data_IF_066561358371
#
_entry.id   IF_066561358371
#
_cell.length_a   1.000
_cell.length_b   1.000
_cell.length_c   1.000
_cell.angle_alpha   90.00
_cell.angle_beta   90.00
_cell.angle_gamma   90.00
#
_symmetry.space_group_name_H-M   'P 1'
#
loop_
_entity.id
_entity.type
_entity.pdbx_description
1 polymer ?
#
# COMPACT_ATOMS: atom_id res chain seq x y z
N UNK A 1 -7.98 -11.59 73.05
CA UNK A 1 -7.29 -10.89 72.04
C UNK A 1 -5.89 -11.23 72.46
N UNK A 2 -5.61 -12.68 71.70
CA UNK A 2 -4.04 -13.31 71.19
C UNK A 2 -3.32 -12.56 70.46
N UNK A 3 -2.28 -12.18 71.27
CA UNK A 3 -1.15 -11.55 70.53
C UNK A 3 -0.36 -12.52 69.59
N UNK A 4 -0.52 -12.69 68.10
CA UNK A 4 0.20 -13.09 67.58
C UNK A 4 1.95 -12.95 67.60
N UNK A 5 2.90 -13.40 68.16
CA UNK A 5 3.94 -13.38 68.11
C UNK A 5 4.56 -14.15 67.14
N UNK A 6 4.93 -12.66 66.21
CA UNK A 6 5.72 -12.76 65.28
C UNK A 6 7.00 -13.64 65.83
N UNK A 7 7.46 -14.61 65.19
CA UNK A 7 8.44 -15.44 65.82
C UNK A 7 9.37 -14.54 64.84
N UNK A 8 10.07 -13.93 64.98
CA UNK A 8 11.08 -12.99 64.01
C UNK A 8 12.26 -14.01 64.29
N UNK A 9 12.68 -15.12 63.12
CA UNK A 9 13.76 -15.41 63.21
C UNK A 9 14.64 -15.14 62.98
N UNK A 10 15.93 -14.32 63.10
CA UNK A 10 17.21 -13.99 63.13
C UNK A 10 18.27 -14.60 62.31
N UNK A 11 18.24 -14.39 61.18
CA UNK A 11 19.48 -15.25 60.19
C UNK A 11 20.46 -14.80 60.34
N UNK A 12 22.05 -15.60 60.41
CA UNK A 12 22.90 -15.40 60.63
C UNK A 12 23.44 -14.70 59.17
N UNK A 13 24.32 -14.13 59.63
CA UNK A 13 25.18 -13.07 58.21
C UNK A 13 25.62 -13.90 57.20
N UNK A 14 25.87 -15.12 56.86
CA UNK A 14 26.29 -15.77 55.79
C UNK A 14 25.10 -16.14 55.77
N UNK A 15 24.08 -16.36 56.23
CA UNK A 15 22.44 -16.67 55.79
C UNK A 15 21.72 -15.59 55.20
N UNK A 16 21.69 -14.19 55.65
CA UNK A 16 21.53 -13.26 55.01
C UNK A 16 22.08 -12.81 53.91
N UNK A 17 23.59 -12.71 53.46
CA UNK A 17 24.01 -12.21 52.61
C UNK A 17 23.58 -13.51 51.17
N UNK A 18 23.62 -14.60 51.38
CA UNK A 18 23.18 -15.87 50.26
C UNK A 18 21.20 -15.34 50.20
N UNK A 19 20.98 -15.16 50.94
CA UNK A 19 18.95 -14.36 51.02
C UNK A 19 19.17 -13.51 50.01
N UNK A 20 19.73 -11.66 50.30
CA UNK A 20 20.31 -11.23 49.41
C UNK A 20 20.73 -11.49 47.80
N UNK A 21 21.82 -12.24 47.47
CA UNK A 21 22.13 -12.63 46.80
C UNK A 21 21.39 -13.49 45.62
N UNK A 22 19.99 -14.24 46.38
CA UNK A 22 19.38 -14.89 45.88
C UNK A 22 18.24 -14.14 45.29
N UNK A 23 17.76 -13.15 46.35
CA UNK A 23 16.42 -11.97 45.62
C UNK A 23 17.15 -11.18 44.69
N UNK A 24 18.54 -10.72 44.65
CA UNK A 24 18.91 -9.85 43.43
C UNK A 24 18.96 -11.14 41.88
N UNK A 25 19.47 -11.86 42.30
CA UNK A 25 19.09 -12.97 40.72
C UNK A 25 17.93 -13.08 40.53
N UNK A 26 16.68 -13.45 41.66
CA UNK A 26 15.31 -13.69 41.20
C UNK A 26 14.85 -12.37 40.45
N UNK A 27 15.24 -10.93 41.02
CA UNK A 27 15.21 -9.99 40.37
C UNK A 27 15.55 -9.95 39.04
N UNK A 28 16.80 -9.82 38.81
CA UNK A 28 17.62 -9.96 37.03
C UNK A 28 16.56 -10.81 36.44
N UNK A 29 16.33 -12.12 36.79
CA UNK A 29 15.50 -13.07 36.12
C UNK A 29 13.86 -12.72 35.57
N UNK A 30 13.57 -11.75 36.27
CA UNK A 30 12.04 -11.86 35.82
C UNK A 30 12.47 -10.23 35.56
N UNK A 31 13.15 -9.50 35.49
CA UNK A 31 13.42 -8.38 34.53
C UNK A 31 13.66 -8.10 33.58
N UNK A 32 14.41 -9.03 33.09
CA UNK A 32 15.37 -9.63 31.76
C UNK A 32 13.94 -10.39 30.79
N UNK A 33 13.41 -11.18 31.77
CA UNK A 33 12.06 -11.77 30.91
C UNK A 33 11.33 -10.59 30.40
N UNK A 34 10.98 -10.19 31.30
CA UNK A 34 9.77 -8.52 30.79
C UNK A 34 10.57 -7.62 29.67
N UNK A 35 11.99 -7.15 29.93
CA UNK A 35 12.93 -6.67 28.75
C UNK A 35 12.92 -7.58 27.25
N UNK A 36 12.99 -8.56 27.38
CA UNK A 36 13.34 -9.49 26.07
C UNK A 36 11.94 -9.71 25.31
N UNK A 37 10.49 -9.69 26.51
CA UNK A 37 9.04 -9.87 25.90
C UNK A 37 9.16 -8.23 25.00
N UNK A 38 9.25 -7.40 25.86
CA UNK A 38 9.30 -5.60 25.19
C UNK A 38 9.97 -5.73 23.97
N UNK A 39 10.96 -6.00 24.21
CA UNK A 39 11.87 -5.97 22.59
C UNK A 39 11.59 -6.88 21.51
N UNK A 40 11.17 -8.37 21.35
CA UNK A 40 10.20 -8.48 20.35
C UNK A 40 9.61 -7.99 19.81
N UNK A 41 8.64 -7.39 20.87
CA UNK A 41 7.13 -6.91 20.44
C UNK A 41 7.28 -5.29 19.82
N UNK A 42 8.45 -5.03 20.33
CA UNK A 42 9.14 -3.65 19.00
C UNK A 42 9.78 -3.61 17.78
N UNK A 43 10.73 -4.86 17.74
CA UNK A 43 10.85 -5.29 16.66
C UNK A 43 10.13 -5.98 15.53
N UNK A 44 9.03 -6.72 15.77
CA UNK A 44 8.23 -7.36 15.22
C UNK A 44 7.74 -6.00 14.61
N UNK A 45 7.38 -5.19 15.31
CA UNK A 45 6.20 -3.94 14.78
C UNK A 45 7.15 -2.70 13.90
N UNK A 46 8.52 -2.66 13.59
CA UNK A 46 8.97 -2.06 12.74
C UNK A 46 9.66 -3.20 11.90
N UNK A 47 9.62 -4.55 11.40
CA UNK A 47 9.94 -5.37 10.66
C UNK A 47 9.02 -5.34 9.91
N UNK A 48 7.35 -5.29 10.16
CA UNK A 48 5.72 -5.97 9.48
C UNK A 48 6.05 -4.58 8.22
N UNK A 49 6.41 -3.40 8.74
CA UNK A 49 6.04 -2.07 8.49
C UNK A 49 7.07 -1.70 7.15
N UNK A 50 8.47 -2.41 7.07
CA UNK A 50 9.84 -2.07 6.50
C UNK A 50 9.65 -3.04 5.45
N UNK A 51 9.26 -4.30 5.41
CA UNK A 51 9.45 -5.09 4.64
C UNK A 51 7.91 -5.44 3.92
N UNK A 52 6.44 -5.00 3.62
CA UNK A 52 5.76 -5.06 3.36
C UNK A 52 5.28 -4.16 2.37
N UNK A 53 5.80 -2.57 2.17
CA UNK A 53 6.06 -1.54 1.90
C UNK A 53 6.76 -1.28 0.49
N UNK A 54 7.85 -1.69 0.90
CA UNK A 54 9.20 -1.70 -0.09
C UNK A 54 9.28 -2.61 -1.36
N UNK A 55 8.48 -4.12 -1.30
CA UNK A 55 8.49 -5.08 -2.25
C UNK A 55 7.33 -4.91 -3.46
N UNK A 56 6.31 -4.36 -2.62
CA UNK A 56 4.97 -4.13 -3.43
C UNK A 56 5.22 -3.02 -4.44
N UNK A 57 5.67 -2.08 -3.72
CA UNK A 57 5.98 -0.66 -4.66
C UNK A 57 6.58 -0.63 -5.77
N UNK A 58 7.32 -1.22 -6.37
CA UNK A 58 8.60 -1.45 -7.73
C UNK A 58 7.78 -2.36 -8.73
N UNK A 59 7.01 -3.48 -8.44
CA UNK A 59 6.57 -4.44 -9.43
C UNK A 59 4.97 -3.84 -10.05
N UNK A 60 4.34 -3.34 -8.64
CA UNK A 60 3.03 -2.79 -8.74
C UNK A 60 3.09 -0.96 -9.69
N UNK A 61 4.48 -0.45 -9.89
CA UNK A 61 4.81 1.03 -10.49
C UNK A 61 5.06 0.77 -11.76
N UNK A 62 5.74 -0.45 -12.11
CA UNK A 62 6.07 -1.19 -12.85
C UNK A 62 4.85 -1.51 -13.82
N UNK A 63 4.07 -2.21 -13.51
CA UNK A 63 2.89 -2.64 -14.23
C UNK A 63 2.10 -1.63 -14.58
N UNK A 64 1.71 -0.29 -13.99
CA UNK A 64 1.37 0.54 -13.98
C UNK A 64 1.17 1.53 -15.01
N UNK A 65 2.97 1.72 -15.16
CA UNK A 65 3.17 2.29 -16.99
C UNK A 65 3.26 1.40 -17.83
N UNK A 66 3.34 0.31 -17.53
CA UNK A 66 3.26 -0.66 -19.04
C UNK A 66 1.33 -0.48 -19.20
N UNK A 67 0.94 -0.91 -18.36
CA UNK A 67 -0.52 -0.77 -18.69
C UNK A 67 -1.13 0.75 -19.07
N UNK A 68 -0.48 2.01 -18.92
CA UNK A 68 -1.25 3.10 -19.30
C UNK A 68 0.22 3.93 -20.80
N UNK A 69 1.20 2.77 -20.52
CA UNK A 69 1.58 2.97 -21.99
C UNK A 69 1.22 2.37 -23.14
N UNK A 70 0.17 1.11 -23.13
CA UNK A 70 0.04 0.35 -23.67
C UNK A 70 -1.60 1.00 -24.11
N UNK A 71 -2.33 1.40 -23.35
CA UNK A 71 -3.72 2.06 -23.57
C UNK A 71 -2.98 3.11 -24.53
N UNK A 72 -2.28 4.22 -24.19
CA UNK A 72 -2.03 5.20 -25.04
C UNK A 72 -1.41 4.50 -26.58
N UNK A 73 -0.67 4.02 -26.40
CA UNK A 73 -0.26 3.44 -27.62
C UNK A 73 -1.14 2.70 -29.01
N UNK A 74 -2.29 1.89 -28.24
CA UNK A 74 -3.27 1.67 -29.09
C UNK A 74 -4.08 3.29 -29.68
N UNK A 75 -4.31 3.48 -28.21
CA UNK A 75 -5.50 4.80 -28.59
C UNK A 75 -5.07 5.85 -29.39
N UNK A 76 -3.41 6.15 -29.45
CA UNK A 76 -2.67 6.89 -30.43
C UNK A 76 -3.10 6.21 -32.07
N UNK A 77 -2.97 4.61 -32.39
CA UNK A 77 -3.18 3.92 -33.49
C UNK A 77 -4.40 4.16 -33.91
N UNK A 78 -5.18 4.19 -32.98
CA UNK A 78 -6.44 4.24 -33.46
C UNK A 78 -6.92 5.50 -34.04
N UNK A 79 -6.34 6.67 -32.93
CA UNK A 79 -6.54 7.91 -33.46
C UNK A 79 -5.66 8.18 -35.25
N UNK A 80 -4.73 7.88 -35.78
CA UNK A 80 -3.78 7.97 -36.68
C UNK A 80 -4.52 6.98 -37.65
N UNK A 81 -5.28 5.86 -37.45
CA UNK A 81 -5.79 5.43 -38.67
C UNK A 81 -7.28 6.21 -38.86
N UNK A 82 -8.00 6.78 -37.95
CA UNK A 82 -8.80 7.88 -38.42
C UNK A 82 -8.62 8.89 -39.12
N UNK A 83 -7.40 9.65 -38.45
CA UNK A 83 -6.61 10.34 -38.92
C UNK A 83 -6.75 10.08 -40.80
N UNK A 84 -6.16 9.43 -40.98
CA UNK A 84 -5.45 8.57 -42.33
C UNK A 84 -6.85 8.40 -43.25
N UNK A 85 -7.84 7.95 -42.20
CA UNK A 85 -8.80 8.00 -43.56
C UNK A 85 -9.91 8.86 -43.94
N UNK A 86 -9.45 9.91 -42.80
CA UNK A 86 -10.15 11.41 -42.74
C UNK A 86 -8.96 12.16 -43.84
N UNK A 87 -8.00 11.84 -44.21
CA UNK A 87 -7.12 12.48 -45.37
C UNK A 87 -7.63 11.58 -45.94
N UNK A 88 -8.10 10.25 -46.68
CA UNK A 88 -8.34 9.61 -47.80
C UNK A 88 -9.20 10.54 -48.23
N UNK A 89 -10.43 10.90 -47.69
CA UNK A 89 -11.50 11.11 -48.33
C UNK A 89 -11.25 12.34 -48.92
N UNK A 90 -10.58 13.17 -49.05
CA UNK A 90 -10.29 14.28 -49.65
C UNK A 90 -10.78 15.46 -49.44
N UNK A 91 -10.88 16.47 -50.27
CA UNK A 91 -11.87 17.74 -49.47
C UNK A 91 -12.83 17.98 -50.97
N UNK A 92 -13.55 16.45 -51.55
CA UNK A 92 -14.50 16.32 -52.01
C UNK A 92 -16.02 17.07 -51.21
N UNK A 93 -16.36 18.21 -51.77
CA UNK A 93 -17.65 18.61 -51.15
C UNK A 93 -19.12 17.99 -51.50
N UNK A 94 -19.09 16.26 -51.56
CA UNK A 94 -20.43 15.63 -51.80
C UNK A 94 -20.60 15.42 -50.04
N UNK A 95 -22.10 15.68 -49.99
CA UNK A 95 -22.60 16.00 -48.39
C UNK A 95 -22.43 14.40 -48.02
N UNK A 96 -22.51 13.06 -48.30
CA UNK A 96 -21.74 12.00 -47.64
C UNK A 96 -20.62 11.56 -47.45
N UNK A 97 -19.54 12.59 -47.94
CA UNK A 97 -18.15 12.58 -47.49
C UNK A 97 -18.11 13.53 -46.65
N UNK A 98 -18.73 14.83 -46.79
CA UNK A 98 -18.72 15.41 -45.37
C UNK A 98 -19.38 14.94 -44.57
N UNK A 99 -20.35 14.56 -44.37
CA UNK A 99 -20.70 13.52 -43.17
C UNK A 99 -19.89 12.80 -42.58
N UNK A 100 -19.19 11.93 -43.46
CA UNK A 100 -18.37 10.84 -42.81
C UNK A 100 -17.09 11.39 -41.83
N UNK A 101 -16.59 12.33 -42.68
CA UNK A 101 -15.43 13.17 -42.07
C UNK A 101 -15.81 13.70 -40.85
N UNK A 102 -17.65 14.55 -40.89
CA UNK A 102 -18.13 14.52 -39.43
C UNK A 102 -18.24 13.76 -38.15
N UNK A 103 -18.18 12.42 -39.02
CA UNK A 103 -18.27 11.25 -37.98
C UNK A 103 -17.16 11.07 -37.42
N UNK A 104 -15.71 10.73 -38.35
CA UNK A 104 -14.37 10.22 -37.99
C UNK A 104 -13.95 11.19 -36.99
N UNK A 105 -14.20 12.57 -37.03
CA UNK A 105 -13.76 13.99 -36.44
C UNK A 105 -14.46 13.49 -34.53
N UNK A 106 -15.74 13.46 -34.37
CA UNK A 106 -16.49 13.18 -33.60
C UNK A 106 -15.72 11.75 -32.30
N UNK A 107 -15.51 10.54 -33.43
CA UNK A 107 -15.00 9.29 -32.66
C UNK A 107 -13.57 10.01 -32.02
N UNK A 108 -12.52 10.52 -33.22
CA UNK A 108 -11.39 11.02 -32.81
C UNK A 108 -11.74 12.01 -31.46
N UNK A 109 -12.18 12.65 -31.06
CA UNK A 109 -12.31 13.37 -30.15
C UNK A 109 -13.07 12.59 -28.77
N UNK A 110 -13.75 11.50 -29.26
CA UNK A 110 -14.55 10.46 -27.90
C UNK A 110 -12.99 9.52 -27.62
N UNK A 111 -12.36 9.08 -28.72
CA UNK A 111 -11.00 8.42 -28.17
C UNK A 111 -9.79 9.02 -27.37
N UNK A 112 -9.73 10.43 -27.60
CA UNK A 112 -9.05 11.25 -27.03
C UNK A 112 -9.63 11.99 -25.84
N UNK A 113 -10.71 11.44 -25.28
CA UNK A 113 -11.73 11.58 -23.56
C UNK A 113 -11.29 10.69 -23.41
N UNK A 114 -11.04 9.28 -24.19
CA UNK A 114 -11.46 8.06 -23.34
C UNK A 114 -9.64 8.07 -23.00
N UNK A 115 -8.85 8.13 -23.87
CA UNK A 115 -7.36 8.30 -23.78
C UNK A 115 -6.89 9.17 -22.15
N UNK A 116 -7.87 10.20 -22.27
CA UNK A 116 -7.37 11.42 -21.04
C UNK A 116 -7.17 10.62 -19.90
N UNK A 117 -6.36 11.57 -18.75
CA UNK A 117 -7.24 11.18 -17.76
C UNK A 117 -6.96 12.62 -16.65
N UNK A 118 -8.39 12.54 -16.26
CA UNK A 118 -8.49 13.67 -15.80
C UNK A 118 -8.89 13.22 -14.19
N UNK A 119 -8.90 14.10 -13.25
CA UNK A 119 -8.94 13.98 -11.90
C UNK A 119 -9.51 12.77 -11.37
N UNK A 120 -11.17 13.24 -11.71
CA UNK A 120 -12.17 12.59 -11.06
C UNK A 120 -13.03 11.50 -12.58
N UNK A 121 -11.77 10.92 -13.39
CA UNK A 121 -12.53 9.92 -14.13
C UNK A 121 -12.88 8.85 -13.42
N UNK A 122 -13.79 8.27 -13.67
CA UNK A 122 -14.24 6.74 -12.95
C UNK A 122 -13.53 5.57 -14.22
N UNK A 123 -13.49 4.52 -13.88
CA UNK A 123 -13.61 3.17 -15.29
C UNK A 123 -14.97 3.33 -15.44
N UNK A 124 -15.62 3.65 -15.12
CA UNK A 124 -17.31 3.35 -15.79
C UNK A 124 -17.32 4.43 -16.77
N UNK A 125 -16.89 5.75 -16.37
CA UNK A 125 -16.75 6.92 -17.57
C UNK A 125 -16.35 6.56 -18.45
N UNK A 126 -15.07 5.50 -18.51
CA UNK A 126 -13.91 5.04 -19.52
C UNK A 126 -14.81 4.38 -20.42
N UNK A 127 -16.08 3.23 -20.01
CA UNK A 127 -16.14 2.21 -20.35
C UNK A 127 -17.43 3.10 -21.36
N UNK A 128 -18.35 4.03 -21.05
CA UNK A 128 -18.74 4.71 -21.71
C UNK A 128 -18.51 5.78 -22.82
N UNK A 129 -17.35 5.84 -22.59
CA UNK A 129 -16.81 6.94 -23.76
C UNK A 129 -16.38 5.43 -24.73
N UNK A 130 -15.72 4.81 -24.06
CA UNK A 130 -15.09 3.26 -24.90
C UNK A 130 -16.52 3.09 -26.21
N UNK A 131 -17.82 2.14 -25.15
CA UNK A 131 -18.80 1.84 -26.37
C UNK A 131 -19.69 3.14 -26.94
N UNK A 132 -19.28 4.04 -26.93
CA UNK A 132 -19.85 5.56 -27.57
C UNK A 132 -18.64 5.35 -28.79
N UNK A 133 -17.39 5.64 -28.63
CA UNK A 133 -16.32 4.88 -30.20
C UNK A 133 -16.57 4.02 -30.74
N UNK A 134 -17.02 2.83 -29.98
CA UNK A 134 -17.01 1.54 -30.33
C UNK A 134 -18.15 1.71 -31.43
N UNK A 135 -19.65 2.01 -31.31
CA UNK A 135 -20.56 1.71 -31.65
C UNK A 135 -20.15 2.86 -32.76
N UNK A 136 -19.68 4.19 -32.65
CA UNK A 136 -19.90 4.95 -33.98
C UNK A 136 -18.54 4.66 -35.04
N UNK A 137 -17.77 3.71 -34.67
CA UNK A 137 -16.69 2.79 -35.55
C UNK A 137 -17.52 1.78 -35.99
N UNK A 138 -18.06 0.96 -35.64
CA UNK A 138 -19.34 0.15 -36.35
C UNK A 138 -20.18 0.71 -37.68
N UNK A 139 -20.63 2.07 -37.33
CA UNK A 139 -21.21 2.87 -37.64
C UNK A 139 -20.39 3.59 -39.25
N UNK A 140 -19.41 3.44 -38.90
CA UNK A 140 -18.41 4.56 -40.00
C UNK A 140 -19.05 3.75 -41.50
N UNK A 141 -19.09 4.95 -42.69
CA UNK A 141 -19.00 4.29 -44.08
C UNK A 141 -17.68 4.36 -44.51
N UNK A 142 -17.15 3.04 -44.00
CA UNK A 142 -15.60 2.72 -44.54
C UNK A 142 -15.27 1.03 -44.76
N UNK A 143 -14.45 0.43 -45.68
CA UNK A 143 -14.44 -0.59 -45.61
C UNK A 143 -14.83 -1.52 -44.23
N UNK A 144 -15.26 -2.26 -44.38
CA UNK A 144 -15.49 -3.28 -42.81
C UNK A 144 -14.20 -4.17 -42.15
N UNK A 145 -13.49 -4.27 -43.28
CA UNK A 145 -11.57 -4.73 -42.72
C UNK A 145 -11.42 -3.86 -41.64
N UNK A 146 -11.56 -2.34 -42.42
CA UNK A 146 -11.00 -1.43 -41.53
C UNK A 146 -11.38 -0.88 -40.23
N UNK A 147 -12.41 -0.43 -40.71
CA UNK A 147 -13.98 -0.98 -39.32
C UNK A 147 -13.26 -1.91 -37.97
N UNK A 148 -13.00 -3.02 -38.39
CA UNK A 148 -12.76 -4.45 -37.59
C UNK A 148 -10.74 -4.07 -36.80
N UNK A 149 -10.37 -3.45 -37.78
CA UNK A 149 -8.99 -2.86 -37.24
C UNK A 149 -8.72 -1.66 -36.53
N UNK A 150 -9.62 -0.54 -36.59
CA UNK A 150 -9.38 0.06 -35.48
C UNK A 150 -10.36 -0.45 -34.59
N UNK A 151 -11.38 -1.32 -34.45
CA UNK A 151 -12.35 -1.39 -33.24
C UNK A 151 -11.03 -2.42 -32.30
N UNK A 152 -10.08 -3.32 -32.92
CA UNK A 152 -9.45 -4.23 -32.38
C UNK A 152 -8.39 -3.34 -31.62
N UNK A 153 -8.01 -2.30 -32.55
CA UNK A 153 -7.21 -0.95 -31.43
C UNK A 153 -7.72 -0.86 -30.44
N UNK A 154 -9.16 -0.22 -30.13
CA UNK A 154 -9.82 0.05 -29.54
C UNK A 154 -10.08 -0.71 -28.56
N UNK A 155 -10.55 -2.00 -28.79
CA UNK A 155 -10.49 -2.72 -27.63
C UNK A 155 -9.31 -3.24 -27.18
N UNK A 156 -7.75 -3.22 -27.27
CA UNK A 156 -6.69 -3.63 -26.76
C UNK A 156 -6.58 -2.64 -26.26
N UNK A 157 -6.68 -1.09 -25.91
CA UNK A 157 -6.62 0.34 -25.90
C UNK A 157 -7.46 -0.28 -23.92
N UNK A 158 -8.70 -0.59 -24.31
CA UNK A 158 -9.95 -0.71 -23.32
C UNK A 158 -9.45 -1.51 -22.30
N UNK A 159 -8.72 -2.98 -23.01
CA UNK A 159 -8.29 -3.75 -22.38
C UNK A 159 -7.45 -3.61 -21.20
N UNK A 160 -6.29 -2.70 -21.61
CA UNK A 160 -5.33 -1.94 -21.29
C UNK A 160 -5.63 -0.65 -20.28
N UNK A 161 -6.74 -0.49 -20.18
CA UNK A 161 -7.39 0.63 -19.57
C UNK A 161 -7.81 -0.18 -18.10
N UNK A 162 -8.80 -1.21 -18.45
CA UNK A 162 -9.26 -2.00 -17.21
C UNK A 162 -7.91 -2.73 -16.65
N UNK A 163 -7.12 -3.16 -16.67
CA UNK A 163 -5.63 -3.33 -16.17
C UNK A 163 -5.55 -2.06 -15.18
N UNK A 164 -5.15 -0.62 -15.75
CA UNK A 164 -5.04 -0.05 -15.29
C UNK A 164 -5.66 0.38 -14.11
N UNK A 165 -7.02 0.55 -14.03
CA UNK A 165 -7.85 0.90 -13.14
C UNK A 165 -7.81 0.00 -12.00
N UNK A 166 -7.71 -1.65 -12.58
CA UNK A 166 -7.74 -2.58 -11.31
C UNK A 166 -6.21 -2.42 -10.20
N UNK A 167 -5.40 -2.15 -11.03
CA UNK A 167 -3.87 -1.34 -10.19
C UNK A 167 -4.42 -0.42 -9.08
N UNK A 168 -4.77 1.02 -9.96
CA UNK A 168 -5.35 1.81 -9.09
C UNK A 168 -6.49 1.63 -7.85
N UNK A 169 -7.28 0.50 -8.04
CA UNK A 169 -8.22 -0.16 -7.07
C UNK A 169 -7.28 -0.44 -5.76
N UNK A 170 -6.67 -1.63 -6.45
CA UNK A 170 -5.16 -2.39 -5.60
C UNK A 170 -4.38 -1.54 -4.73
N UNK A 171 -3.89 -0.34 -5.34
CA UNK A 171 -3.23 0.84 -3.92
C UNK A 171 -4.00 1.41 -3.76
N UNK A 172 -5.49 1.77 -3.84
CA UNK A 172 -6.33 2.98 -3.34
C UNK A 172 -6.93 1.31 -2.00
N UNK A 173 -7.01 0.05 -2.05
CA UNK A 173 -7.39 -0.66 -1.08
C UNK A 173 -6.41 -0.44 0.04
N UNK A 174 -5.16 -1.09 -0.58
CA UNK A 174 -3.82 -0.80 0.10
C UNK A 174 -3.46 0.34 0.79
N UNK A 175 -3.86 1.15 0.08
CA UNK A 175 -3.31 2.65 0.87
C UNK A 175 -4.29 2.82 2.01
N UNK A 176 -5.37 2.33 1.98
CA UNK A 176 -6.91 2.33 2.75
C UNK A 176 -6.60 1.19 4.13
N UNK A 177 -6.01 -0.23 3.89
CA UNK A 177 -5.45 -0.68 4.66
C UNK A 177 -4.52 -0.65 5.54
N UNK A 178 -3.14 0.20 4.97
CA UNK A 178 -1.92 0.69 5.65
C UNK A 178 -2.85 1.69 6.44
N UNK A 179 -3.46 2.99 6.08
CA UNK A 179 -4.40 4.08 6.96
C UNK A 179 -5.08 3.39 7.73
N UNK A 180 -5.43 2.69 7.71
CA UNK A 180 -6.57 1.60 8.73
C UNK A 180 -5.50 1.12 10.01
N UNK A 181 -4.64 0.52 9.52
CA UNK A 181 -3.29 -0.35 10.59
C UNK A 181 -2.32 0.89 10.91
N UNK A 182 -2.15 1.54 10.58
CA UNK A 182 -1.65 3.40 11.00
C UNK A 182 -2.53 3.55 12.20
N UNK A 183 -4.09 3.92 11.86
CA UNK A 183 -5.17 4.13 12.54
C UNK A 183 -5.47 3.32 13.98
N UNK A 184 -5.29 2.06 13.63
CA UNK A 184 -5.21 0.78 14.59
C UNK A 184 -4.13 1.06 15.66
N UNK A 185 -2.89 1.41 14.77
CA UNK A 185 -1.53 1.33 15.61
C UNK A 185 -1.66 2.53 16.65
N UNK A 186 -2.14 3.72 16.15
CA UNK A 186 -2.51 4.97 16.68
C UNK A 186 -3.14 4.82 17.99
N UNK A 187 -4.31 3.82 17.43
CA UNK A 187 -5.50 3.39 19.00
C UNK A 187 -4.70 2.99 20.09
N UNK A 188 -3.70 1.80 19.88
CA UNK A 188 -2.94 1.44 21.07
C UNK A 188 -1.90 3.21 21.27
N UNK A 189 -2.54 3.97 22.08
CA UNK A 189 -2.19 5.07 22.50
C UNK A 189 -0.82 5.32 22.35
N UNK A 190 -0.40 6.93 22.50
CA UNK A 190 0.78 7.59 22.33
C UNK A 190 1.35 7.02 23.57
N UNK A 191 0.55 7.31 24.43
CA UNK A 191 0.54 6.71 25.78
C UNK A 191 1.30 5.51 26.50
N UNK A 192 0.74 4.52 25.76
CA UNK A 192 1.24 3.12 25.86
C UNK A 192 2.65 2.87 25.09
N UNK A 193 2.96 3.54 24.11
CA UNK A 193 4.12 3.09 23.07
C UNK A 193 5.05 3.90 24.08
N UNK A 194 4.95 5.05 24.77
CA UNK A 194 5.35 6.01 24.97
C UNK A 194 6.14 5.51 27.09
N UNK A 195 4.72 4.38 27.35
CA UNK A 195 5.35 4.00 28.53
C UNK A 195 5.58 2.62 28.83
N UNK A 196 5.73 1.93 27.07
CA UNK A 196 6.76 0.75 26.79
C UNK A 196 8.21 0.78 26.90
N UNK A 197 8.28 2.35 26.05
CA UNK A 197 9.70 2.55 25.42
C UNK A 197 10.61 2.78 27.06
N UNK A 198 9.64 3.85 28.04
CA UNK A 198 9.97 3.88 29.02
C UNK A 198 10.16 2.65 29.70
N UNK A 199 9.42 2.09 30.16
CA UNK A 199 9.60 0.25 30.86
C UNK A 199 10.59 0.23 30.48
N UNK A 200 11.04 -0.06 28.96
CA UNK A 200 12.13 -0.65 28.40
C UNK A 200 13.61 0.03 29.24
N UNK A 201 13.19 1.31 28.65
CA UNK A 201 14.72 2.09 29.69
C UNK A 201 15.08 1.91 31.03
N UNK A 202 14.03 2.16 31.77
CA UNK A 202 13.87 1.85 33.26
C UNK A 202 13.83 0.16 33.34
N UNK A 203 13.66 -0.81 32.61
CA UNK A 203 14.11 -1.96 33.17
C UNK A 203 15.74 -2.40 32.96
N UNK A 204 15.74 -1.84 31.89
CA UNK A 204 17.08 -1.81 31.34
C UNK A 204 18.23 -1.35 32.37
N UNK A 205 17.66 0.15 33.11
CA UNK A 205 18.83 0.48 34.15
C UNK A 205 18.65 -0.52 35.27
N UNK A 206 17.58 -0.84 35.76
CA UNK A 206 17.25 -1.76 36.78
C UNK A 206 18.09 -3.06 36.72
N UNK A 207 18.16 -3.60 35.72
CA UNK A 207 18.91 -5.14 36.05
C UNK A 207 20.51 -4.61 35.95
N UNK A 208 20.99 -3.55 35.32
CA UNK A 208 21.77 -3.07 35.30
C UNK A 208 22.32 -2.90 36.76
N UNK A 209 21.73 -1.72 37.51
CA UNK A 209 21.62 -1.56 39.38
C UNK A 209 21.34 -2.97 40.05
N UNK A 210 20.51 -3.95 39.94
CA UNK A 210 20.80 -5.39 40.23
C UNK A 210 21.88 -6.22 40.08
N UNK A 211 22.66 -5.89 38.92
CA UNK A 211 23.67 -7.05 38.56
C UNK A 211 24.89 -5.77 39.45
N UNK A 212 24.88 -4.77 39.05
CA UNK A 212 26.39 -4.03 39.89
C UNK A 212 26.11 -4.56 41.77
N UNK A 213 25.20 -4.45 41.78
CA UNK A 213 24.74 -5.02 43.51
C UNK A 213 24.98 -6.45 44.05
N UNK A 214 24.66 -7.11 42.84
CA UNK A 214 25.23 -8.83 42.81
C UNK A 214 26.17 -8.99 43.04
N UNK A 215 26.68 -8.07 42.22
CA UNK A 215 28.90 -8.32 41.66
C UNK A 215 28.85 -8.02 43.41
N UNK A 216 28.42 -6.63 44.25
CA UNK A 216 29.10 -6.51 45.19
C UNK A 216 29.02 -7.50 46.59
N UNK A 217 27.69 -8.12 46.42
CA UNK A 217 27.37 -8.92 47.53
C UNK A 217 28.02 -10.35 47.43
N UNK A 218 28.49 -10.74 46.22
CA UNK A 218 29.26 -11.62 45.83
C UNK A 218 30.84 -11.61 46.18
N UNK A 219 30.82 -10.07 46.45
CA UNK A 219 31.98 -9.78 46.82
C UNK A 219 32.40 -9.51 48.56
N UNK A 220 31.80 -10.11 49.08
CA UNK A 220 31.62 -9.45 50.41
C UNK A 220 31.78 -10.92 50.75
#
# INVERSE_FOLDING_TARGET
MEGTDSNIQTMGKEELIKAVIAKHEQYIATYTAEFEQLAKTVDTRNSELESGVKKSTEADVSQKEIAEEKKNMYADAVIKELEALKESLGSVSQDDVSRNRKDIEKIIAEVKDFNSQKKDDTFEDKEKLYNAAADDIEGLDTDAGKAKEIRANLDNAFEACKVLYGILEDENAKKAQMKAAAEAAAQKSPAEAKSDAKRYEWLGRRILSHKDALEYWKGI
#
